data_IF_873898050665
#
_entry.id   IF_873898050665
#
_cell.length_a   1.000
_cell.length_b   1.000
_cell.length_c   1.000
_cell.angle_alpha   90.00
_cell.angle_beta   90.00
_cell.angle_gamma   90.00
#
_symmetry.space_group_name_H-M   'P 1'
#
loop_
_entity.id
_entity.type
_entity.pdbx_description
1 polymer ?
#
# COMPACT_ATOMS: atom_id res chain seq x y z
N UNK A 1 -14.09 7.05 13.98
CA UNK A 1 -13.31 6.72 14.42
C UNK A 1 -11.97 6.26 13.75
N UNK A 2 -10.69 7.47 13.96
CA UNK A 2 -9.21 7.58 13.68
C UNK A 2 -8.64 6.38 14.50
N UNK A 3 -8.06 5.29 13.33
CA UNK A 3 -7.28 4.43 14.01
C UNK A 3 -5.66 4.86 14.18
N UNK A 4 -4.63 5.02 15.59
CA UNK A 4 -3.76 5.63 15.45
C UNK A 4 -2.73 4.39 16.31
N UNK A 5 -1.67 4.18 15.82
CA UNK A 5 -0.36 3.75 16.71
C UNK A 5 -0.04 4.11 16.20
N UNK A 6 1.55 3.69 17.24
CA UNK A 6 3.02 4.13 17.73
C UNK A 6 3.87 3.07 18.17
N UNK A 7 4.86 3.18 17.44
CA UNK A 7 6.03 2.25 17.77
C UNK A 7 7.03 2.57 17.34
N UNK A 8 7.88 2.28 18.88
CA UNK A 8 9.62 2.84 18.49
C UNK A 8 10.36 1.82 18.29
N UNK A 9 11.16 1.53 16.95
CA UNK A 9 12.00 0.06 17.05
C UNK A 9 13.33 1.00 17.42
N UNK A 10 14.27 0.47 18.33
CA UNK A 10 15.69 1.00 18.88
C UNK A 10 16.26 -0.02 17.93
N UNK A 11 17.00 0.38 17.01
CA UNK A 11 18.24 -0.10 16.22
C UNK A 11 19.72 -0.68 17.05
N UNK A 12 20.34 -1.63 16.96
CA UNK A 12 21.15 -2.32 18.06
C UNK A 12 22.75 -1.60 18.07
N UNK A 13 22.74 -0.83 16.68
CA UNK A 13 23.85 0.26 16.19
C UNK A 13 23.16 1.19 15.59
N UNK A 14 24.29 2.62 15.89
CA UNK A 14 23.81 3.66 14.59
C UNK A 14 23.37 3.14 13.45
N UNK A 15 22.58 2.73 12.84
CA UNK A 15 22.08 2.21 11.19
C UNK A 15 22.23 3.47 10.53
N UNK A 16 23.21 3.46 9.29
CA UNK A 16 23.54 4.24 8.65
C UNK A 16 22.22 5.04 8.39
N UNK A 17 21.48 5.68 7.89
CA UNK A 17 19.90 5.85 7.25
C UNK A 17 19.55 5.62 6.38
N UNK A 18 20.80 5.36 5.20
CA UNK A 18 20.29 4.98 4.00
C UNK A 18 19.93 3.64 4.10
N UNK A 19 20.39 2.70 5.01
CA UNK A 19 20.07 1.57 5.45
C UNK A 19 18.53 1.04 5.85
N UNK A 20 17.75 2.08 6.17
CA UNK A 20 16.07 2.45 6.76
C UNK A 20 16.05 2.80 5.39
N UNK A 21 16.16 3.26 4.95
CA UNK A 21 15.68 3.72 3.37
C UNK A 21 15.47 2.38 2.71
N UNK A 22 16.42 1.79 2.40
CA UNK A 22 16.89 0.56 2.12
C UNK A 22 16.12 -0.86 2.13
N UNK A 23 15.28 -0.93 3.38
CA UNK A 23 14.75 -1.76 4.40
C UNK A 23 13.45 -1.03 4.13
N UNK A 24 12.61 0.06 3.98
CA UNK A 24 11.70 0.37 3.35
C UNK A 24 11.46 0.13 1.89
N UNK A 25 12.54 0.49 1.03
CA UNK A 25 12.60 0.03 -0.35
C UNK A 25 12.10 -1.90 -0.40
N UNK A 26 12.79 -2.19 0.11
CA UNK A 26 12.94 -3.76 0.36
C UNK A 26 11.35 -4.50 0.96
N UNK A 27 10.83 -3.59 1.66
CA UNK A 27 9.64 -3.77 2.41
C UNK A 27 8.51 -3.12 1.05
N UNK A 28 8.48 -2.04 0.30
CA UNK A 28 8.16 -1.82 -0.86
C UNK A 28 8.09 -2.97 -2.18
N UNK A 29 8.85 -3.72 -2.10
CA UNK A 29 8.90 -5.00 -2.89
C UNK A 29 7.63 -5.85 -2.46
N UNK A 30 6.96 -6.01 -1.15
CA UNK A 30 6.45 -7.07 -0.87
C UNK A 30 5.32 -7.25 -0.80
N UNK A 31 4.04 -8.17 -0.69
CA UNK A 31 2.91 -8.28 -0.75
C UNK A 31 1.92 -7.01 -0.12
N UNK A 32 2.18 -6.89 0.82
CA UNK A 32 1.85 -5.57 1.67
C UNK A 32 2.37 -4.57 1.19
N UNK A 33 3.86 -4.09 1.45
CA UNK A 33 4.23 -2.87 0.85
C UNK A 33 4.32 -2.73 -0.61
N UNK A 34 3.63 -2.87 -1.17
CA UNK A 34 3.60 -2.65 -2.65
C UNK A 34 2.14 -1.83 -2.84
N UNK A 35 1.01 -2.11 -1.66
CA UNK A 35 -0.05 -1.33 -1.75
C UNK A 35 -0.09 -0.03 -1.12
N UNK A 36 2.07 0.48 -0.86
CA UNK A 36 1.80 1.87 -0.40
C UNK A 36 2.81 2.20 -1.50
N UNK A 37 2.71 3.72 -1.70
CA UNK A 37 3.53 4.65 -2.14
C UNK A 37 4.40 5.75 -1.54
N UNK A 38 5.74 6.15 -1.61
CA UNK A 38 6.04 7.18 -0.80
C UNK A 38 6.01 8.41 -1.28
N UNK A 39 4.83 9.45 -0.56
CA UNK A 39 4.51 10.25 -0.33
C UNK A 39 5.52 11.45 -0.60
N UNK A 40 6.28 11.57 0.50
CA UNK A 40 6.94 12.53 0.97
C UNK A 40 8.30 11.63 1.39
N UNK A 41 9.78 12.23 1.10
CA UNK A 41 10.81 11.71 1.17
C UNK A 41 11.79 12.52 1.98
N UNK A 42 12.31 12.63 2.94
CA UNK A 42 13.14 13.44 3.42
C UNK A 42 14.07 12.55 4.58
N UNK A 43 15.00 12.91 4.80
CA UNK A 43 16.48 12.39 5.33
C UNK A 43 16.20 11.91 6.60
N UNK A 44 14.96 12.67 7.22
CA UNK A 44 14.76 12.12 8.84
C UNK A 44 13.56 11.80 8.72
N UNK A 45 12.84 11.97 7.76
CA UNK A 45 11.03 10.96 7.84
C UNK A 45 10.83 10.79 6.47
N UNK A 46 10.35 9.48 6.14
CA UNK A 46 9.52 9.29 5.09
C UNK A 46 7.94 8.81 5.60
N UNK A 47 7.22 9.38 4.16
CA UNK A 47 5.73 9.32 4.32
C UNK A 47 5.58 8.18 3.19
N UNK A 48 4.57 7.25 4.11
CA UNK A 48 3.91 5.92 3.09
C UNK A 48 2.22 5.90 3.33
N UNK A 49 1.48 6.19 1.87
CA UNK A 49 0.26 6.27 1.95
C UNK A 49 -0.29 5.18 1.10
N UNK A 50 -1.29 4.42 1.49
CA UNK A 50 -1.76 3.39 0.89
C UNK A 50 -2.37 3.53 -0.19
N UNK A 51 -2.29 3.06 -1.68
CA UNK A 51 -2.73 3.26 -2.89
C UNK A 51 -3.61 2.62 -3.82
N UNK A 52 -3.96 1.00 -3.39
CA UNK A 52 -4.66 0.34 -3.51
C UNK A 52 -6.03 0.18 -3.73
N UNK A 53 -6.72 1.55 -3.19
CA UNK A 53 -7.98 1.76 -3.33
C UNK A 53 -8.01 2.80 -3.94
N UNK A 54 -6.86 3.74 -4.92
CA UNK A 54 -7.08 4.86 -5.65
C UNK A 54 -6.87 4.07 -6.94
N UNK A 55 -6.45 2.49 -6.97
CA UNK A 55 -6.10 1.87 -8.98
C UNK A 55 -7.24 1.21 -8.85
N UNK A 56 -8.19 0.13 -8.09
CA UNK A 56 -9.54 -0.06 -7.88
C UNK A 56 -10.52 1.19 -8.38
N UNK A 57 -10.40 2.29 -7.70
CA UNK A 57 -11.37 3.48 -7.91
C UNK A 57 -10.87 3.92 -9.37
N UNK A 58 -9.83 4.18 -9.78
CA UNK A 58 -9.88 4.86 -11.21
C UNK A 58 -9.90 3.54 -12.10
N UNK A 59 -10.17 1.95 -11.57
CA UNK A 59 -10.28 1.48 -12.62
C UNK A 59 -12.06 1.40 -13.22
N UNK A 60 -12.80 1.29 -12.04
CA UNK A 60 -14.21 1.46 -11.80
C UNK A 60 -14.39 2.74 -12.55
N UNK A 61 -14.15 3.63 -12.15
CA UNK A 61 -14.34 5.33 -13.53
C UNK A 61 -14.36 4.45 -14.42
N UNK A 62 -13.26 4.05 -14.92
CA UNK A 62 -13.13 4.09 -16.29
C UNK A 62 -13.91 3.15 -16.79
N UNK A 63 -14.29 1.77 -16.21
CA UNK A 63 -15.37 1.60 -16.40
C UNK A 63 -16.77 1.74 -16.95
N UNK A 64 -16.85 2.77 -15.90
CA UNK A 64 -18.13 3.35 -15.63
C UNK A 64 -18.26 4.08 -16.83
N UNK A 65 -17.10 4.91 -17.16
CA UNK A 65 -16.73 5.60 -18.43
C UNK A 65 -17.45 4.87 -19.92
N UNK A 66 -16.58 3.58 -20.26
CA UNK A 66 -17.13 3.15 -20.90
C UNK A 66 -17.94 2.80 -21.48
N UNK A 67 -19.21 2.22 -20.17
CA UNK A 67 -20.58 1.74 -19.95
C UNK A 67 -21.83 2.82 -20.55
N UNK A 68 -21.43 4.08 -19.84
CA UNK A 68 -21.96 4.98 -20.44
C UNK A 68 -21.90 5.75 -21.68
N UNK A 69 -20.15 5.33 -22.16
CA UNK A 69 -19.87 6.16 -23.49
C UNK A 69 -20.79 5.14 -24.84
N UNK A 70 -20.76 3.50 -24.55
CA UNK A 70 -21.33 3.02 -25.41
C UNK A 70 -22.85 2.76 -25.06
N UNK A 71 -23.47 3.06 -24.23
CA UNK A 71 -24.93 3.62 -24.36
C UNK A 71 -25.65 4.86 -24.74
N UNK A 72 -24.34 6.25 -24.79
CA UNK A 72 -24.30 7.12 -25.79
C UNK A 72 -24.60 6.79 -27.09
N UNK A 73 -23.33 6.65 -27.39
CA UNK A 73 -23.51 6.07 -29.47
C UNK A 73 -24.14 5.18 -29.99
N UNK A 74 -24.34 4.03 -29.18
CA UNK A 74 -25.04 2.97 -29.71
C UNK A 74 -26.85 3.35 -29.39
N UNK A 75 -26.96 3.99 -28.42
CA UNK A 75 -28.32 3.70 -27.66
C UNK A 75 -29.53 4.33 -28.67
N UNK A 76 -29.07 5.46 -29.67
CA UNK A 76 -29.97 6.08 -30.87
C UNK A 76 -30.30 4.54 -31.74
N UNK A 77 -29.44 3.89 -32.43
CA UNK A 77 -29.35 2.55 -33.23
C UNK A 77 -30.05 1.46 -32.89
N UNK A 78 -30.53 1.49 -31.78
CA UNK A 78 -31.48 0.81 -31.46
C UNK A 78 -32.85 -0.07 -31.95
N UNK A 79 -33.29 -0.33 -32.20
CA UNK A 79 -34.34 -0.65 -32.77
C UNK A 79 -35.79 -0.61 -32.34
N UNK A 80 -35.73 -0.93 -30.64
CA UNK A 80 -36.79 -1.04 -29.98
C UNK A 80 -36.73 -0.31 -28.63
N UNK A 81 -37.91 -0.10 -28.47
CA UNK A 81 -38.46 0.94 -26.99
C UNK A 81 -37.73 0.58 -25.59
N UNK A 82 -37.53 -0.65 -25.66
CA UNK A 82 -36.93 -1.71 -24.33
C UNK A 82 -35.59 -1.53 -24.22
N UNK A 83 -34.77 -1.81 -25.31
CA UNK A 83 -33.73 -1.26 -25.63
C UNK A 83 -33.35 -0.46 -25.94
N UNK A 84 -34.13 0.73 -25.43
CA UNK A 84 -33.08 2.16 -25.31
C UNK A 84 -33.95 2.65 -24.01
N UNK A 85 -34.72 2.00 -23.03
CA UNK A 85 -34.89 2.22 -22.01
C UNK A 85 -33.48 0.92 -21.16
N UNK A 86 -33.07 0.23 -21.81
CA UNK A 86 -32.00 -0.76 -21.35
C UNK A 86 -30.63 0.23 -21.23
N UNK A 87 -30.68 1.08 -22.38
CA UNK A 87 -29.35 1.66 -22.96
C UNK A 87 -29.32 3.07 -21.59
N UNK A 88 -30.37 4.00 -21.49
CA UNK A 88 -30.35 4.66 -21.09
C UNK A 88 -30.21 4.29 -19.60
N UNK A 89 -30.76 3.28 -18.93
CA UNK A 89 -30.53 2.81 -17.66
C UNK A 89 -28.82 2.69 -17.41
N UNK A 90 -28.20 2.04 -18.18
CA UNK A 90 -26.81 2.01 -18.51
C UNK A 90 -25.74 2.79 -18.49
N UNK A 91 -26.44 3.92 -19.12
CA UNK A 91 -25.70 5.71 -18.64
C UNK A 91 -25.95 5.92 -17.34
N UNK A 92 -27.08 5.88 -17.20
CA UNK A 92 -27.50 6.65 -15.57
C UNK A 92 -26.85 5.64 -14.36
N UNK A 93 -26.29 4.34 -14.52
CA UNK A 93 -26.11 3.57 -13.47
C UNK A 93 -24.31 4.06 -14.18
N UNK A 94 -23.73 3.78 -15.37
CA UNK A 94 -22.51 4.69 -15.88
C UNK A 94 -22.04 5.78 -14.97
N UNK A 95 -23.10 6.66 -14.64
CA UNK A 95 -22.63 7.96 -14.16
C UNK A 95 -22.68 8.00 -12.75
N UNK A 96 -23.93 6.94 -11.73
CA UNK A 96 -24.36 7.25 -10.85
C UNK A 96 -22.95 6.79 -9.78
N UNK A 97 -22.96 5.47 -10.28
CA UNK A 97 -21.50 4.16 -9.84
C UNK A 97 -20.29 5.16 -9.38
N UNK A 98 -20.03 5.89 -9.86
CA UNK A 98 -18.47 7.05 -9.72
C UNK A 98 -19.17 7.75 -8.81
N UNK A 99 -20.15 8.71 -8.77
CA UNK A 99 -20.28 9.42 -7.95
C UNK A 99 -20.83 8.77 -6.76
N UNK A 100 -21.47 7.69 -6.19
CA UNK A 100 -21.42 7.16 -5.27
C UNK A 100 -20.20 6.85 -4.84
N UNK A 101 -19.15 6.10 -5.28
CA UNK A 101 -18.32 6.43 -5.15
C UNK A 101 -16.96 6.98 -4.33
N UNK A 102 -17.01 8.97 -5.04
CA UNK A 102 -16.82 9.42 -4.33
C UNK A 102 -17.40 10.10 -2.86
N UNK A 103 -18.26 9.73 -2.41
CA UNK A 103 -18.65 9.52 -0.86
C UNK A 103 -18.45 8.76 -0.44
N UNK A 104 -17.75 7.82 -0.96
CA UNK A 104 -17.70 6.57 -0.22
C UNK A 104 -16.33 7.13 -0.25
N UNK A 105 -15.76 8.17 1.44
CA UNK A 105 -14.49 8.14 1.83
C UNK A 105 -13.22 7.31 1.31
N UNK A 106 -12.35 7.31 0.50
CA UNK A 106 -10.86 6.25 0.43
C UNK A 106 -10.28 6.35 1.62
N UNK A 107 -10.11 4.64 2.28
CA UNK A 107 -9.52 4.47 3.24
C UNK A 107 -7.91 5.30 3.30
N UNK A 108 -7.84 5.83 4.76
CA UNK A 108 -6.79 6.78 4.91
C UNK A 108 -6.00 6.26 5.37
N UNK A 109 -4.85 5.10 4.97
CA UNK A 109 -3.99 4.80 5.97
C UNK A 109 -2.64 5.66 5.40
N UNK A 110 -2.07 6.15 6.26
CA UNK A 110 -0.83 6.92 6.33
C UNK A 110 0.48 6.08 7.72
N UNK A 111 1.50 5.77 7.10
CA UNK A 111 2.45 5.50 7.83
C UNK A 111 3.77 6.70 7.76
N UNK A 112 4.06 7.05 8.64
CA UNK A 112 4.52 8.46 8.87
C UNK A 112 6.32 7.21 9.56
N UNK A 113 7.39 7.69 9.29
CA UNK A 113 8.59 6.92 9.75
C UNK A 113 9.70 7.94 9.88
N UNK A 114 9.82 8.03 11.10
CA UNK A 114 10.60 9.05 11.79
C UNK A 114 11.89 8.52 12.30
N UNK A 115 13.27 9.19 11.53
CA UNK A 115 14.26 8.15 11.69
C UNK A 115 15.48 8.81 12.67
N UNK A 116 15.69 8.63 13.83
CA UNK A 116 16.72 9.43 14.47
C UNK A 116 17.68 8.43 14.65
N UNK A 117 18.75 9.05 15.20
CA UNK A 117 20.38 8.54 14.86
C UNK A 117 20.11 6.70 15.12
N UNK A 118 19.94 6.68 16.68
CA UNK A 118 19.31 4.94 17.17
C UNK A 118 18.18 4.51 16.61
N UNK A 119 17.08 5.28 16.33
CA UNK A 119 15.45 4.78 16.72
C UNK A 119 15.01 5.66 15.79
N UNK A 120 14.21 4.24 14.84
CA UNK A 120 13.14 4.50 14.40
C UNK A 120 11.67 4.64 14.43
N UNK A 121 10.85 5.90 14.09
CA UNK A 121 9.71 5.98 14.79
C UNK A 121 9.04 5.78 14.34
N UNK A 122 7.57 4.75 13.99
CA UNK A 122 6.88 4.47 13.08
C UNK A 122 5.73 4.58 14.02
N UNK A 123 4.86 5.93 13.05
CA UNK A 123 3.27 5.96 13.40
C UNK A 123 2.18 5.61 12.36
N UNK A 124 1.18 5.09 12.85
CA UNK A 124 0.22 4.71 11.51
C UNK A 124 -1.05 5.60 12.62
N UNK A 125 -1.62 6.38 10.79
CA UNK A 125 -2.97 6.72 10.94
C UNK A 125 -3.81 5.78 10.05
N UNK A 126 -4.50 5.57 10.60
CA UNK A 126 -5.56 4.44 9.62
C UNK A 126 -7.42 5.05 10.07
N UNK A 127 -8.20 4.65 8.75
CA UNK A 127 -9.92 4.77 8.89
C UNK A 127 -9.79 3.22 9.23
N UNK A 128 -9.41 2.25 8.95
CA UNK A 128 -9.50 0.89 9.41
C UNK A 128 -8.44 0.37 10.03
N UNK A 129 -8.25 -0.57 11.20
CA UNK A 129 -7.60 -0.51 12.15
C UNK A 129 -7.31 -2.15 11.84
N UNK A 130 -7.84 -3.20 11.40
CA UNK A 130 -7.42 -4.58 11.51
C UNK A 130 -6.12 -4.80 10.32
N UNK A 131 -6.79 -4.33 9.32
CA UNK A 131 -5.97 -4.08 8.08
C UNK A 131 -4.54 -3.55 8.05
N UNK A 132 -4.82 -2.38 8.75
CA UNK A 132 -3.52 -1.38 8.89
C UNK A 132 -2.73 -2.24 9.95
N UNK A 133 -3.27 -2.47 10.97
CA UNK A 133 -2.60 -3.11 12.02
C UNK A 133 -1.72 -4.15 11.75
N UNK A 134 -1.96 -4.89 10.89
CA UNK A 134 -1.25 -5.85 10.11
C UNK A 134 -0.12 -5.29 9.29
N UNK A 135 -0.55 -4.40 8.18
CA UNK A 135 0.68 -3.45 7.44
C UNK A 135 1.52 -2.90 7.79
N UNK A 136 1.14 -2.75 9.16
CA UNK A 136 1.73 -1.77 10.53
C UNK A 136 3.32 -2.80 11.12
N UNK A 137 2.75 -3.98 11.54
CA UNK A 137 3.43 -4.85 12.16
C UNK A 137 4.38 -5.47 11.08
N UNK A 138 3.82 -5.76 9.72
CA UNK A 138 4.97 -5.91 8.86
C UNK A 138 6.12 -5.29 8.50
N UNK A 139 5.58 -3.88 8.61
CA UNK A 139 7.20 -2.60 8.17
C UNK A 139 7.76 -2.83 9.90
N UNK A 140 7.71 -2.80 10.98
CA UNK A 140 7.87 -3.66 12.00
C UNK A 140 8.98 -4.44 12.13
N UNK A 141 8.52 -5.81 11.58
CA UNK A 141 9.30 -6.62 11.33
C UNK A 141 10.35 -6.62 10.07
N UNK A 142 10.29 -5.54 9.24
CA UNK A 142 11.22 -5.32 8.06
C UNK A 142 12.45 -4.78 8.57
N UNK A 143 12.02 -3.58 9.66
CA UNK A 143 12.86 -2.89 10.23
C UNK A 143 13.92 -3.51 11.46
N UNK A 144 13.67 -4.68 11.52
CA UNK A 144 14.00 -5.31 12.78
C UNK A 144 14.75 -6.47 12.43
N UNK A 145 14.47 -6.90 10.91
CA UNK A 145 15.43 -7.99 10.56
C UNK A 145 16.86 -7.97 10.12
N UNK A 146 17.26 -7.09 10.50
CA UNK A 146 18.32 -6.94 9.84
C UNK A 146 19.99 -7.64 10.56
N UNK A 147 19.78 -8.22 11.94
CA UNK A 147 20.38 -9.08 12.75
C UNK A 147 20.79 -10.18 12.73
N UNK A 148 19.05 -11.10 12.30
CA UNK A 148 19.16 -12.60 11.96
C UNK A 148 19.52 -13.20 10.93
N UNK A 149 19.55 -12.35 9.71
CA UNK A 149 20.12 -13.28 8.75
C UNK A 149 20.69 -13.21 8.46
N UNK A 150 22.16 -12.18 8.75
CA UNK A 150 23.54 -11.81 8.61
C UNK A 150 23.74 -13.09 9.39
N UNK A 151 23.70 -13.01 10.83
CA UNK A 151 23.70 -13.97 11.87
C UNK A 151 23.75 -15.63 11.64
N UNK A 152 22.65 -15.63 11.03
CA UNK A 152 22.40 -17.12 10.47
C UNK A 152 23.39 -17.33 9.09
N UNK A 153 23.23 -17.04 7.98
CA UNK A 153 24.41 -16.52 6.87
C UNK A 153 25.30 -17.06 7.18
N UNK A 154 26.72 -16.54 8.20
CA UNK A 154 27.68 -16.68 8.91
C UNK A 154 27.87 -17.60 9.48
N UNK A 155 26.87 -17.91 10.43
CA UNK A 155 26.76 -19.22 10.87
C UNK A 155 26.81 -20.43 10.10
N UNK A 156 26.08 -20.67 9.09
CA UNK A 156 26.02 -21.44 8.18
C UNK A 156 27.30 -21.73 7.07
N UNK A 157 27.73 -20.70 6.52
CA UNK A 157 29.01 -20.56 5.97
C UNK A 157 30.14 -21.32 7.27
N UNK A 158 30.24 -20.98 8.29
CA UNK A 158 31.15 -21.20 9.25
C UNK A 158 31.62 -22.84 9.33
N UNK A 159 30.24 -22.80 9.33
CA UNK A 159 29.71 -24.69 10.23
C UNK A 159 29.98 -25.49 8.31
N UNK A 160 30.25 -24.60 7.02
CA UNK A 160 30.64 -25.59 5.65
C UNK A 160 31.71 -25.49 5.35
N UNK A 161 32.64 -24.22 6.35
CA UNK A 161 34.16 -24.56 6.17
C UNK A 161 34.88 -25.55 7.31
N UNK A 162 34.57 -25.61 8.29
CA UNK A 162 34.51 -26.51 9.37
C UNK A 162 34.56 -28.24 8.59
N UNK A 163 33.47 -28.47 7.60
CA UNK A 163 33.58 -29.81 7.24
C UNK A 163 34.45 -30.40 6.47
N UNK A 164 35.43 -29.45 5.56
CA UNK A 164 35.92 -29.52 4.35
C UNK A 164 37.49 -29.79 5.01
N UNK A 165 37.99 -30.19 6.49
CA UNK A 165 39.30 -29.68 7.02
C UNK A 165 39.27 -31.21 7.64
N UNK A 166 39.08 -32.56 6.89
CA UNK A 166 39.55 -33.98 7.81
C UNK A 166 39.51 -34.91 6.96
#
# INVERSE_FOLDING_TARGET
MRYEGNETVRLPEAIAREAVHDRIDAWLETERGSNYAIQSESPEEVVLKRTWMDDWCKALVIYSALVSTSGIFFGPSLPSLEDLIIAFVLVLLGLLVPIGFFFLRPSRTVIVVDIKESEVNLSLESSHKEESEQDFDSLISAMERSEVENTRMVKEESRHIDRGRT
#
